data_IF_831967730867
#
_entry.id   IF_831967730867
#
_cell.length_a   1.000
_cell.length_b   1.000
_cell.length_c   1.000
_cell.angle_alpha   90.00
_cell.angle_beta   90.00
_cell.angle_gamma   90.00
#
_symmetry.space_group_name_H-M   'P 1'
#
loop_
_entity.id
_entity.type
_entity.pdbx_description
1 polymer ?
#
# COMPACT_ATOMS: atom_id res chain seq x y z
N UNK A 1 -21.52 -31.70 10.01
CA UNK A 1 -20.46 -31.87 9.14
C UNK A 1 -18.76 -30.99 9.08
N UNK A 2 -18.35 -31.05 9.33
CA UNK A 2 -17.25 -30.56 9.57
C UNK A 2 -16.60 -29.82 8.00
N UNK A 3 -16.43 -28.19 7.39
CA UNK A 3 -16.41 -28.00 6.38
C UNK A 3 -14.81 -27.25 6.31
N UNK A 4 -13.32 -27.72 5.56
CA UNK A 4 -12.69 -26.95 5.23
C UNK A 4 -12.86 -25.56 4.78
N UNK A 5 -12.45 -24.35 4.82
CA UNK A 5 -12.40 -23.24 3.91
C UNK A 5 -10.99 -22.51 3.48
N UNK A 6 -10.56 -22.05 2.66
CA UNK A 6 -9.10 -21.41 2.75
C UNK A 6 -10.01 -19.60 3.03
N UNK A 7 -9.14 -19.63 3.44
CA UNK A 7 -9.26 -18.06 4.23
C UNK A 7 -7.74 -17.46 3.97
N UNK A 8 -8.07 -16.00 2.57
CA UNK A 8 -6.87 -15.55 2.62
C UNK A 8 -6.63 -14.43 3.05
N UNK A 9 -5.30 -13.80 4.01
CA UNK A 9 -4.55 -12.94 4.74
C UNK A 9 -3.40 -12.31 3.99
N UNK A 10 -3.37 -10.94 4.90
CA UNK A 10 -1.52 -10.34 4.56
C UNK A 10 -0.83 -10.37 5.76
N UNK A 11 0.32 -9.75 5.62
CA UNK A 11 0.94 -10.07 6.68
C UNK A 11 0.68 -8.69 7.03
N UNK A 12 -0.10 -8.72 8.28
CA UNK A 12 -0.93 -7.82 8.69
C UNK A 12 -2.47 -7.43 8.46
N UNK A 13 -3.54 -8.09 8.84
CA UNK A 13 -4.53 -8.19 8.48
C UNK A 13 -5.26 -7.07 8.28
N UNK A 14 -5.02 -6.40 7.56
CA UNK A 14 -5.99 -5.41 7.18
C UNK A 14 -7.58 -5.58 7.70
N UNK A 15 -7.72 -4.88 8.90
CA UNK A 15 -9.22 -4.45 9.59
C UNK A 15 -9.22 -5.94 10.36
N UNK A 16 -8.24 -6.05 11.42
CA UNK A 16 -8.59 -6.95 12.54
C UNK A 16 -9.42 -5.77 13.51
N UNK A 17 -10.80 -6.18 13.86
CA UNK A 17 -11.26 -5.80 15.45
C UNK A 17 -10.71 -6.53 16.60
N UNK A 18 -10.06 -5.54 17.10
CA UNK A 18 -9.80 -6.78 18.76
C UNK A 18 -11.05 -5.91 19.78
N UNK A 19 -11.87 -7.04 20.01
CA UNK A 19 -12.67 -6.81 21.13
C UNK A 19 -12.13 -6.31 22.35
N UNK A 20 -10.74 -6.61 22.92
CA UNK A 20 -10.35 -6.24 24.21
C UNK A 20 -8.61 -6.04 23.73
N UNK A 21 -8.33 -5.07 24.79
CA UNK A 21 -6.95 -4.38 25.05
C UNK A 21 -5.62 -5.62 24.63
N UNK A 22 -4.74 -5.20 23.67
CA UNK A 22 -3.84 -6.23 23.33
C UNK A 22 -2.33 -5.53 23.29
N UNK A 23 -1.78 -6.05 22.32
CA UNK A 23 -0.49 -5.67 21.99
C UNK A 23 -0.42 -6.01 20.38
N UNK A 24 -0.02 -4.61 19.39
CA UNK A 24 -0.01 -5.00 17.77
C UNK A 24 1.30 -4.57 17.64
N UNK A 25 2.17 -4.97 16.91
CA UNK A 25 3.17 -4.18 16.67
C UNK A 25 4.09 -3.79 17.75
N UNK A 26 3.88 -4.23 19.16
CA UNK A 26 4.70 -3.36 20.15
C UNK A 26 3.93 -2.34 20.55
N UNK A 27 3.06 -1.87 19.93
CA UNK A 27 1.86 -0.73 20.08
C UNK A 27 1.13 -1.26 21.30
N UNK A 28 0.95 -0.95 22.78
CA UNK A 28 -0.70 -1.56 24.11
C UNK A 28 -1.22 -0.33 23.31
N UNK A 29 -2.76 -0.91 23.43
CA UNK A 29 -3.22 -0.45 22.89
C UNK A 29 -4.59 -0.86 24.21
N UNK A 30 -5.44 0.42 24.69
CA UNK A 30 -6.42 -0.26 25.51
C UNK A 30 -7.82 0.20 25.24
N UNK A 31 -8.80 -0.60 25.39
CA UNK A 31 -10.19 -0.11 24.31
C UNK A 31 -11.14 -1.60 24.09
N UNK A 32 -12.29 -1.41 24.08
CA UNK A 32 -12.98 -2.54 23.18
C UNK A 32 -13.40 -1.96 21.69
N UNK A 33 -13.47 -2.95 20.94
CA UNK A 33 -13.69 -3.23 19.60
C UNK A 33 -12.69 -1.61 18.62
N UNK A 34 -11.56 -2.10 18.79
CA UNK A 34 -10.43 -1.30 18.31
C UNK A 34 -10.30 -1.82 16.77
N UNK A 35 -10.65 -1.42 16.12
CA UNK A 35 -9.90 -1.55 14.48
C UNK A 35 -8.36 -0.86 14.49
N UNK A 36 -7.77 -1.37 13.86
CA UNK A 36 -6.63 -0.87 12.99
C UNK A 36 -6.24 -1.29 11.61
N UNK A 37 -6.18 -0.30 10.75
CA UNK A 37 -5.60 -0.16 9.13
C UNK A 37 -4.82 0.14 9.32
N UNK A 38 -3.62 -0.48 8.02
CA UNK A 38 -2.38 0.00 7.34
C UNK A 38 -2.94 0.83 6.46
N UNK A 39 -1.94 2.18 6.56
CA UNK A 39 -2.63 3.14 5.34
C UNK A 39 -1.17 3.64 5.11
N UNK A 40 -1.15 3.37 3.57
CA UNK A 40 -0.09 3.80 3.19
C UNK A 40 0.50 5.56 3.41
N UNK A 41 1.55 6.16 4.18
CA UNK A 41 2.29 7.67 4.61
C UNK A 41 3.12 8.40 3.23
N UNK A 42 2.54 9.08 3.19
CA UNK A 42 3.26 9.76 1.86
C UNK A 42 4.34 10.85 2.36
N UNK A 43 5.09 10.49 3.24
CA UNK A 43 6.05 11.52 4.45
C UNK A 43 6.19 13.36 3.87
N UNK A 44 6.50 13.52 2.02
CA UNK A 44 7.08 14.05 1.62
C UNK A 44 5.82 15.44 0.90
N UNK A 45 4.27 14.03 0.95
CA UNK A 45 3.17 15.07 0.67
C UNK A 45 3.17 15.44 -1.11
N UNK A 46 2.70 16.59 -0.79
CA UNK A 46 2.66 17.01 -2.41
C UNK A 46 3.96 16.78 -3.45
N UNK A 47 5.05 17.25 -2.54
CA UNK A 47 6.61 17.52 -3.27
C UNK A 47 6.85 16.14 -4.00
N UNK A 48 6.56 15.22 -3.84
CA UNK A 48 6.63 13.85 -3.94
C UNK A 48 5.79 13.26 -5.07
N UNK A 49 4.29 13.82 -5.37
CA UNK A 49 3.08 13.40 -5.37
C UNK A 49 2.86 12.79 -6.92
N UNK A 50 3.71 13.34 -7.91
CA UNK A 50 3.94 13.12 -9.15
C UNK A 50 4.92 12.03 -9.68
N UNK A 51 5.88 12.08 -8.27
CA UNK A 51 6.92 10.89 -8.32
C UNK A 51 6.91 9.94 -7.80
N UNK A 52 6.14 9.57 -6.46
CA UNK A 52 5.56 8.13 -5.77
C UNK A 52 4.36 7.84 -6.36
N UNK A 53 2.94 8.61 -6.61
CA UNK A 53 1.81 9.19 -6.85
C UNK A 53 1.08 8.08 -5.25
N UNK A 54 0.09 7.50 -5.82
CA UNK A 54 -0.90 7.35 -4.82
C UNK A 54 -1.30 6.28 -4.74
N UNK A 55 -1.72 5.33 -3.59
CA UNK A 55 -2.01 3.85 -3.37
C UNK A 55 -4.02 3.96 -3.14
N UNK A 56 -5.24 4.01 -4.19
CA UNK A 56 -5.99 3.91 -3.90
C UNK A 56 -6.93 2.76 -4.11
N UNK A 57 -8.43 2.67 -3.83
CA UNK A 57 -8.86 1.40 -3.77
C UNK A 57 -9.23 0.83 -5.20
N UNK A 58 -9.40 -0.68 -5.10
CA UNK A 58 -9.57 -1.42 -6.33
C UNK A 58 -10.76 -1.17 -7.00
N UNK A 59 -11.19 -0.44 -8.01
CA UNK A 59 -12.57 -0.74 -8.74
C UNK A 59 -12.28 -1.90 -9.89
N UNK A 60 -13.76 -2.11 -10.38
CA UNK A 60 -14.09 -3.31 -11.47
C UNK A 60 -13.41 -3.44 -12.43
N UNK A 61 -12.25 -2.06 -13.13
CA UNK A 61 -12.29 -2.07 -13.96
C UNK A 61 -10.24 -2.84 -14.21
N UNK A 62 -10.20 -2.32 -12.86
CA UNK A 62 -8.70 -2.36 -12.05
C UNK A 62 -8.62 -3.81 -12.19
N UNK A 63 -9.72 -4.98 -11.59
CA UNK A 63 -9.59 -6.31 -11.50
C UNK A 63 -9.99 -6.66 -12.92
N UNK A 64 -11.21 -6.41 -14.00
CA UNK A 64 -10.47 -6.85 -15.58
C UNK A 64 -9.40 -6.61 -16.26
N UNK A 65 -8.81 -5.12 -15.76
CA UNK A 65 -7.66 -5.15 -16.75
C UNK A 65 -6.45 -5.77 -15.15
N UNK A 66 -6.17 -6.31 -14.49
CA UNK A 66 -4.77 -6.94 -13.55
C UNK A 66 -3.80 -7.61 -15.09
N UNK A 67 -2.96 -6.94 -14.81
CA UNK A 67 -1.76 -7.49 -15.04
C UNK A 67 -0.80 -8.45 -14.27
N UNK A 68 -1.11 -8.13 -13.07
CA UNK A 68 -0.38 -8.76 -12.19
C UNK A 68 -0.56 -10.62 -12.07
N UNK A 69 0.43 -11.16 -11.97
CA UNK A 69 0.56 -12.31 -11.44
C UNK A 69 -0.26 -12.83 -10.23
N UNK A 70 -0.63 -11.84 -9.26
CA UNK A 70 -1.55 -12.00 -8.15
C UNK A 70 -2.98 -11.72 -8.54
N UNK A 71 -4.21 -12.16 -7.49
CA UNK A 71 -5.54 -12.34 -7.89
C UNK A 71 -5.77 -11.01 -6.93
N UNK A 72 -6.80 -9.41 -8.09
CA UNK A 72 -6.98 -8.45 -7.06
C UNK A 72 -8.76 -8.32 -6.59
N UNK A 73 -8.81 -8.53 -5.48
CA UNK A 73 -10.86 -8.37 -5.22
C UNK A 73 -10.42 -6.93 -4.84
N UNK A 74 -12.25 -6.72 -4.65
CA UNK A 74 -12.31 -5.21 -4.30
C UNK A 74 -12.26 -4.52 -3.06
N UNK A 75 -11.58 -5.26 -2.47
CA UNK A 75 -11.40 -4.67 -0.79
C UNK A 75 -9.46 -4.52 -1.05
N UNK A 76 -9.13 -4.57 -1.80
CA UNK A 76 -7.40 -4.52 -2.42
C UNK A 76 -7.50 -2.70 -2.48
N UNK A 77 -5.91 -2.42 -2.19
CA UNK A 77 -5.39 -1.20 -2.92
C UNK A 77 -4.68 -1.20 -4.12
N UNK A 78 -4.11 -0.66 -4.73
CA UNK A 78 -3.65 -0.54 -6.08
C UNK A 78 -3.29 1.09 -6.27
N UNK A 79 -1.58 1.06 -6.64
CA UNK A 79 -1.01 1.52 -7.36
C UNK A 79 -1.97 2.51 -8.32
N UNK A 80 -1.85 3.84 -8.12
CA UNK A 80 -3.37 4.53 -9.27
C UNK A 80 -2.34 5.72 -10.23
N UNK A 81 -1.09 5.83 -9.59
CA UNK A 81 -0.28 6.92 -10.31
C UNK A 81 1.30 7.12 -9.94
N UNK A 82 1.99 7.22 -10.53
CA UNK A 82 3.77 7.43 -10.41
C UNK A 82 4.41 6.00 -10.51
N UNK A 83 5.00 5.99 -9.22
CA UNK A 83 5.75 4.25 -9.38
C UNK A 83 5.04 3.63 -8.42
N UNK A 84 4.05 3.99 -7.56
CA UNK A 84 2.60 3.00 -7.08
C UNK A 84 2.59 2.15 -8.12
N UNK A 85 1.63 2.95 -9.21
CA UNK A 85 1.00 2.42 -10.09
C UNK A 85 2.11 1.41 -11.28
N UNK A 86 3.25 1.96 -11.24
CA UNK A 86 4.10 1.21 -12.49
C UNK A 86 5.18 0.29 -12.11
N UNK A 87 4.86 -0.16 -10.52
CA UNK A 87 5.53 -1.61 -9.97
C UNK A 87 4.51 -2.00 -9.01
N UNK A 88 3.23 -1.65 -8.90
CA UNK A 88 2.31 -2.35 -8.02
C UNK A 88 2.49 -3.97 -8.56
N UNK A 89 2.52 -4.53 -9.81
CA UNK A 89 2.83 -6.22 -9.48
C UNK A 89 3.85 -6.26 -8.70
N UNK A 90 4.81 -5.67 -9.13
CA UNK A 90 6.11 -6.29 -7.98
C UNK A 90 6.07 -5.47 -5.99
N UNK A 91 5.70 -4.45 -6.43
CA UNK A 91 5.50 -4.05 -4.83
C UNK A 91 4.86 -4.05 -4.05
N UNK A 92 2.96 -4.92 -4.41
CA UNK A 92 2.10 -5.57 -3.91
C UNK A 92 2.04 -6.74 -3.03
N UNK A 93 3.26 -7.82 -3.28
CA UNK A 93 3.49 -9.12 -3.07
C UNK A 93 2.72 -9.66 -2.92
N UNK A 94 2.52 -10.72 -2.27
CA UNK A 94 1.59 -12.17 -2.43
C UNK A 94 1.05 -12.17 -1.20
N UNK A 95 -0.40 -11.91 -0.99
CA UNK A 95 -0.98 -13.00 0.20
C UNK A 95 -0.83 -14.40 0.39
N UNK A 96 -0.72 -14.05 1.81
CA UNK A 96 -0.54 -15.55 2.54
C UNK A 96 -1.93 -16.42 2.24
N UNK A 97 -2.41 -17.80 3.06
CA UNK A 97 -3.51 -18.17 2.81
C UNK A 97 -3.55 -19.00 4.37
N UNK A 98 -3.90 -19.32 4.99
CA UNK A 98 -4.96 -20.32 6.09
C UNK A 98 -5.88 -20.82 5.25
N UNK A 99 -5.87 -22.29 6.02
CA UNK A 99 -6.89 -23.63 5.96
C UNK A 99 -7.45 -23.66 7.54
N UNK A 100 -8.62 -23.23 7.43
CA UNK A 100 -9.40 -23.39 8.76
C UNK A 100 -10.56 -24.55 8.30
N UNK A 101 -10.77 -24.73 9.78
CA UNK A 101 -11.85 -25.62 10.32
C UNK A 101 -12.78 -25.19 10.90
N UNK A 102 -14.26 -25.27 10.23
CA UNK A 102 -15.13 -24.65 10.52
C UNK A 102 -16.18 -25.64 11.18
N UNK A 103 -16.86 -25.33 12.22
CA UNK A 103 -18.30 -26.37 12.75
C UNK A 103 -19.21 -26.42 11.69
N UNK A 104 -20.40 -26.78 11.90
CA UNK A 104 -21.67 -26.66 11.55
C UNK A 104 -22.16 -25.13 11.37
N UNK A 105 -22.05 -24.42 12.20
CA UNK A 105 -22.52 -23.12 12.26
C UNK A 105 -21.79 -22.39 11.71
N UNK A 106 -20.54 -22.48 11.48
CA UNK A 106 -19.63 -21.64 10.74
C UNK A 106 -18.47 -21.42 11.94
N UNK A 107 -18.33 -21.86 13.24
CA UNK A 107 -17.33 -21.11 14.48
C UNK A 107 -16.20 -21.78 13.95
N UNK A 108 -15.32 -20.97 14.13
CA UNK A 108 -13.94 -21.52 14.09
C UNK A 108 -13.50 -22.87 15.40
N UNK A 109 -12.92 -23.48 14.45
CA UNK A 109 -12.47 -24.87 15.40
C UNK A 109 -10.91 -24.79 15.24
N UNK A 110 -10.25 -24.73 14.37
CA UNK A 110 -8.61 -24.67 14.71
C UNK A 110 -7.98 -24.48 13.03
N UNK A 111 -6.73 -23.98 12.82
CA UNK A 111 -6.11 -24.13 11.70
C UNK A 111 -5.44 -25.02 11.34
N UNK A 112 -5.87 -25.58 9.72
CA UNK A 112 -5.30 -27.22 9.46
C UNK A 112 -3.26 -26.53 8.89
N UNK A 113 -3.32 -25.43 8.27
CA UNK A 113 -2.36 -25.07 7.71
C UNK A 113 -1.83 -23.76 7.47
N UNK A 114 -1.07 -23.59 6.99
CA UNK A 114 -1.02 -21.93 6.51
C UNK A 114 0.51 -21.75 5.67
N UNK A 115 0.35 -20.55 4.35
CA UNK A 115 1.31 -20.02 4.10
C UNK A 115 1.52 -18.66 4.30
N UNK A 116 2.38 -18.32 4.42
CA UNK A 116 3.33 -17.03 4.95
C UNK A 116 2.63 -16.59 3.55
N UNK A 117 2.37 -15.32 4.08
CA UNK A 117 2.11 -13.87 2.65
C UNK A 117 3.96 -13.91 2.39
N UNK A 118 4.11 -12.86 1.24
CA UNK A 118 5.31 -12.95 0.77
C UNK A 118 5.10 -11.11 0.61
N UNK A 119 6.17 -10.83 1.55
CA UNK A 119 6.59 -9.09 1.37
C UNK A 119 6.92 -8.73 0.27
N UNK A 120 7.09 -7.91 -0.54
CA UNK A 120 8.11 -6.96 -1.24
C UNK A 120 9.09 -6.39 -1.41
N UNK A 121 10.45 -6.65 -1.96
CA UNK A 121 11.67 -6.12 -1.17
C UNK A 121 11.07 -4.19 -1.44
N UNK A 122 11.70 -3.38 -0.83
CA UNK A 122 11.94 -2.11 -0.49
C UNK A 122 12.92 -1.60 -2.12
N UNK A 123 11.95 -0.55 -2.22
CA UNK A 123 12.37 0.11 -3.41
C UNK A 123 13.48 1.33 -3.54
N UNK A 124 14.91 1.59 -4.11
CA UNK A 124 15.36 2.60 -3.51
C UNK A 124 15.68 3.43 -4.67
N UNK A 125 14.82 4.67 -4.91
CA UNK A 125 14.85 5.35 -6.29
C UNK A 125 16.12 6.64 -6.27
N UNK A 126 16.31 7.15 -7.49
CA UNK A 126 17.93 8.01 -7.66
C UNK A 126 17.33 9.10 -7.13
N UNK A 127 15.73 9.43 -6.56
CA UNK A 127 14.99 10.66 -6.58
C UNK A 127 16.18 11.23 -5.30
N UNK A 128 16.42 12.51 -5.03
CA UNK A 128 16.93 13.20 -3.78
C UNK A 128 15.84 13.86 -3.18
N UNK A 129 15.36 13.44 -2.03
CA UNK A 129 13.92 14.44 -1.47
C UNK A 129 14.25 15.85 -0.84
N UNK A 130 15.54 15.78 -0.64
CA UNK A 130 16.23 17.19 -0.10
C UNK A 130 15.86 18.49 -1.27
N UNK A 131 16.73 17.90 -2.48
CA UNK A 131 16.43 19.00 -3.59
C UNK A 131 14.85 18.84 -4.38
N UNK A 132 14.45 17.53 -4.32
CA UNK A 132 12.97 17.42 -4.69
C UNK A 132 12.38 18.63 -4.02
N UNK A 133 11.73 18.74 -2.13
CA UNK A 133 11.28 19.01 -1.66
C UNK A 133 11.36 20.87 -1.77
N UNK A 134 12.92 21.11 -1.62
CA UNK A 134 13.36 22.54 -1.80
C UNK A 134 12.80 23.12 -3.20
N UNK A 135 12.98 22.36 -4.34
CA UNK A 135 12.44 22.70 -5.62
C UNK A 135 11.36 22.88 -5.68
N UNK A 136 10.30 22.50 -5.09
CA UNK A 136 8.98 22.93 -4.63
C UNK A 136 8.65 23.93 -3.88
N UNK A 137 8.83 23.94 -2.98
CA UNK A 137 8.99 25.20 -1.95
C UNK A 137 9.56 26.48 -3.14
N UNK A 138 10.46 26.20 -3.87
CA UNK A 138 10.90 27.57 -4.61
C UNK A 138 9.87 27.52 -5.78
N UNK A 139 9.35 26.73 -6.27
CA UNK A 139 8.26 27.01 -7.06
C UNK A 139 6.72 27.79 -7.11
N UNK A 140 6.79 27.88 -5.48
CA UNK A 140 5.89 28.65 -4.78
C UNK A 140 4.41 28.98 -5.54
N UNK A 141 3.87 27.39 -6.05
CA UNK A 141 2.88 27.30 -6.26
C UNK A 141 2.44 27.85 -8.19
N UNK A 142 3.81 28.82 -8.46
CA UNK A 142 3.90 28.88 -9.91
C UNK A 142 3.55 27.37 -10.73
N UNK A 143 3.47 27.24 -11.75
CA UNK A 143 2.67 26.22 -13.29
C UNK A 143 4.37 26.27 -13.43
N UNK A 144 5.34 24.87 -13.00
CA UNK A 144 6.64 24.83 -14.01
C UNK A 144 6.68 23.06 -13.24
N UNK A 145 7.31 22.91 -14.17
CA UNK A 145 8.16 21.75 -14.33
C UNK A 145 9.62 21.36 -14.36
N UNK A 146 10.49 20.64 -12.97
CA UNK A 146 11.39 20.90 -12.97
C UNK A 146 12.53 19.46 -12.93
N UNK A 147 13.20 19.18 -13.97
CA UNK A 147 13.95 17.75 -13.95
C UNK A 147 15.16 18.24 -14.25
N UNK A 148 16.12 17.52 -12.51
CA UNK A 148 17.69 17.36 -12.54
C UNK A 148 17.57 16.11 -12.80
N UNK A 149 18.63 15.43 -13.97
CA UNK A 149 19.28 13.90 -14.04
C UNK A 149 20.97 14.62 -14.34
N UNK A 150 21.61 13.12 -13.69
CA UNK A 150 22.85 12.57 -14.39
C UNK A 150 23.05 12.56 -15.63
N UNK A 151 23.95 13.32 -16.68
CA UNK A 151 23.46 12.95 -17.76
C UNK A 151 24.79 11.67 -18.56
N UNK A 152 25.69 11.41 -17.40
CA UNK A 152 26.26 10.16 -17.31
C UNK A 152 25.73 8.65 -17.40
N UNK A 153 24.58 8.81 -16.42
CA UNK A 153 23.80 7.61 -15.80
C UNK A 153 22.52 7.37 -16.25
N UNK A 154 21.99 8.74 -16.56
CA UNK A 154 20.70 8.58 -17.00
C UNK A 154 19.93 8.88 -15.60
N UNK A 155 20.54 9.02 -14.68
CA UNK A 155 19.51 9.05 -13.39
C UNK A 155 18.83 10.15 -13.33
N UNK A 156 17.72 10.40 -12.56
CA UNK A 156 16.82 11.52 -12.26
C UNK A 156 16.90 11.72 -10.51
N UNK A 157 17.42 12.61 -10.67
CA UNK A 157 17.90 13.28 -9.15
C UNK A 157 16.54 13.85 -8.78
N UNK A 158 15.48 14.69 -9.72
CA UNK A 158 14.79 15.50 -9.29
C UNK A 158 13.23 15.43 -10.58
N UNK A 159 12.44 15.48 -10.13
CA UNK A 159 10.79 15.44 -10.43
C UNK A 159 10.29 16.29 -10.23
N UNK A 160 10.21 17.78 -10.35
CA UNK A 160 9.07 18.80 -9.57
C UNK A 160 8.27 18.85 -10.37
N UNK A 161 7.09 18.86 -9.95
CA UNK A 161 5.55 19.42 -10.49
C UNK A 161 4.77 20.48 -9.80
N UNK A 162 4.61 21.49 -10.11
CA UNK A 162 3.93 22.38 -9.54
C UNK A 162 2.94 22.95 -10.44
N UNK A 163 1.89 23.47 -10.04
CA UNK A 163 0.72 22.79 -8.76
C UNK A 163 1.05 21.13 -8.68
N UNK A 164 0.86 20.35 -7.25
CA UNK A 164 0.99 19.70 -6.88
C UNK A 164 -0.30 19.04 -6.56
N UNK A 165 -0.82 17.63 -6.25
CA UNK A 165 -1.99 17.44 -4.76
C UNK A 165 -1.64 16.50 -3.44
N UNK A 166 -2.00 16.53 -2.80
CA UNK A 166 -1.21 15.98 -1.35
C UNK A 166 -2.02 14.20 -2.05
N UNK A 167 -1.03 13.52 -2.01
CA UNK A 167 -1.45 11.34 -2.23
C UNK A 167 -1.75 11.44 -1.01
N UNK A 168 -1.76 11.81 0.25
CA UNK A 168 -2.36 11.06 1.47
C UNK A 168 -3.92 11.64 1.68
N UNK A 169 -4.56 12.65 0.38
CA UNK A 169 -5.89 12.66 0.84
C UNK A 169 -6.56 11.62 -0.32
N UNK A 170 -5.98 10.80 -1.21
CA UNK A 170 -6.57 9.54 -1.86
C UNK A 170 -6.41 7.95 -1.64
N UNK A 171 -5.30 7.73 -0.57
CA UNK A 171 -4.97 6.72 0.78
C UNK A 171 -5.94 6.16 1.57
N UNK A 172 -7.16 6.87 1.75
CA UNK A 172 -8.77 6.15 2.59
C UNK A 172 -8.78 5.07 1.58
N UNK A 173 -9.12 4.67 2.97
CA UNK A 173 -10.04 2.94 2.53
C UNK A 173 -10.91 2.98 3.13
#
# INVERSE_FOLDING_TARGET
MAKSIYQYFKVEDGNKIYSEAGDFDGYKFEGKNLAYELKRNYPYGESMAFVTGYLSSVNKDDIRNNICDVKINGNDVMGKSGIESFLDCRLRGIDGKRLIEVDAKGEYIRELGRDEPKVSSDLILSVDAYWQEKIYKMLNGKKATVIISEPKTGKILTFVSSPSFDPNAFSYV
#
